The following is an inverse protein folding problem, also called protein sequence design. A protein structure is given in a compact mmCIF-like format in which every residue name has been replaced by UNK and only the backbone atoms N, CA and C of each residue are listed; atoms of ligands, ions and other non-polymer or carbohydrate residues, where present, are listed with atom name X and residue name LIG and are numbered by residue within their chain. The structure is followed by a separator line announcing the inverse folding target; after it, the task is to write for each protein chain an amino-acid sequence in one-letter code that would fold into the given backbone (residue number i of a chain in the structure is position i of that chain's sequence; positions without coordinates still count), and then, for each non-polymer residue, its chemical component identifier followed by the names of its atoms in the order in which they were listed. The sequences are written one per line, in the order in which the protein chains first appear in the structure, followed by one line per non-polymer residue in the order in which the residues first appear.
data_IF_249705943403
#
_entry.id   IF_249705943403
#
_cell.length_a   1.000
_cell.length_b   1.000
_cell.length_c   1.000
_cell.angle_alpha   90.00
_cell.angle_beta   90.00
_cell.angle_gamma   90.00
#
_symmetry.space_group_name_H-M   'P 1'
#
loop_
_entity.id
_entity.type
_entity.pdbx_description
1 polymer ?
#
# COMPACT_ATOMS: atom_id res chain seq x y z
N UNK A 1 -7.80 11.04 -4.69
CA UNK A 1 -8.20 10.67 -5.95
C UNK A 1 -9.43 9.59 -6.13
N UNK A 2 -10.30 9.01 -5.53
CA UNK A 2 -11.51 8.09 -6.00
C UNK A 2 -12.51 7.96 -6.59
N UNK A 3 -12.75 6.85 -7.84
CA UNK A 3 -13.89 7.05 -8.12
C UNK A 3 -14.52 5.55 -7.98
N UNK A 4 -15.90 5.50 -7.63
CA UNK A 4 -17.02 4.07 -7.89
C UNK A 4 -17.54 3.65 -8.45
N UNK A 5 -17.58 2.65 -9.09
CA UNK A 5 -18.09 2.14 -10.15
C UNK A 5 -19.09 0.65 -9.35
N UNK A 6 -20.00 0.30 -10.29
CA UNK A 6 -20.74 -1.10 -10.16
C UNK A 6 -21.51 -1.69 -11.11
N UNK A 7 -21.71 -2.63 -11.50
CA UNK A 7 -21.99 -3.47 -13.25
C UNK A 7 -23.47 -2.78 -12.71
N UNK A 8 -24.56 -2.71 -13.71
CA UNK A 8 -25.85 -2.46 -13.95
C UNK A 8 -26.35 -4.27 -13.70
N UNK A 9 -26.28 -4.44 -12.89
CA UNK A 9 -26.68 -6.28 -11.98
C UNK A 9 -27.21 -5.67 -10.78
N UNK A 10 -28.42 -6.47 -10.44
CA UNK A 10 -28.96 -7.03 -9.37
C UNK A 10 -28.03 -7.05 -8.05
N UNK A 11 -27.25 -7.94 -8.45
CA UNK A 11 -25.76 -8.45 -7.56
C UNK A 11 -24.78 -7.18 -7.43
N UNK A 12 -25.34 -6.20 -8.27
CA UNK A 12 -23.98 -5.45 -8.52
C UNK A 12 -23.53 -5.15 -7.21
N UNK A 13 -21.90 -4.96 -6.98
CA UNK A 13 -21.56 -4.29 -5.53
C UNK A 13 -20.55 -3.21 -6.25
N UNK A 14 -20.41 -2.18 -5.23
CA UNK A 14 -19.72 -0.89 -5.48
C UNK A 14 -18.69 -1.61 -5.02
N UNK A 15 -17.54 -0.75 -6.28
CA UNK A 15 -16.05 -0.99 -5.66
C UNK A 15 -15.31 0.23 -6.28
N UNK A 16 -14.40 0.59 -4.98
CA UNK A 16 -13.09 1.51 -5.48
C UNK A 16 -12.53 1.51 -6.76
N UNK A 17 -11.87 2.38 -7.53
CA UNK A 17 -11.25 2.65 -8.46
C UNK A 17 -9.48 3.36 -7.86
N UNK A 18 -8.37 2.70 -7.82
CA UNK A 18 -7.74 3.46 -7.41
C UNK A 18 -6.71 4.34 -8.48
N UNK A 19 -7.45 5.63 -8.52
CA UNK A 19 -6.34 6.45 -9.72
C UNK A 19 -5.41 7.66 -9.34
N UNK A 20 -5.21 7.93 -10.16
CA UNK A 20 -4.12 9.42 -10.05
C UNK A 20 -3.04 8.57 -8.56
N UNK A 21 -1.97 8.28 -8.78
CA UNK A 21 -1.21 7.64 -7.47
C UNK A 21 0.24 8.27 -8.05
N UNK A 22 0.38 9.12 -8.59
CA UNK A 22 1.46 9.72 -8.78
C UNK A 22 2.31 10.41 -7.82
N UNK A 23 0.94 10.95 -6.72
CA UNK A 23 1.62 11.68 -5.45
C UNK A 23 1.80 10.57 -4.36
N UNK A 24 2.35 9.47 -4.60
CA UNK A 24 3.11 8.41 -4.03
C UNK A 24 4.02 8.81 -3.70
N UNK A 25 4.95 7.77 -3.03
CA UNK A 25 5.93 7.50 -2.48
C UNK A 25 7.11 9.23 -1.71
N UNK A 26 5.93 9.39 -1.32
CA UNK A 26 6.36 11.15 -0.60
C UNK A 26 6.42 12.44 -1.17
N UNK A 27 6.25 12.37 -2.72
CA UNK A 27 6.76 13.15 -3.62
C UNK A 27 5.52 14.45 -3.24
N UNK A 28 4.39 14.48 -2.43
CA UNK A 28 3.77 15.20 -1.51
C UNK A 28 3.55 15.31 -0.05
N UNK A 29 3.98 15.17 0.07
CA UNK A 29 4.05 14.78 1.67
C UNK A 29 5.31 13.96 2.53
N UNK A 30 5.10 13.56 3.50
CA UNK A 30 6.19 12.99 4.36
C UNK A 30 5.98 11.25 4.40
N UNK A 31 7.23 10.65 4.89
CA UNK A 31 6.77 9.64 5.24
C UNK A 31 6.09 9.29 6.55
N UNK A 32 6.11 10.14 7.35
CA UNK A 32 5.48 10.22 8.37
C UNK A 32 3.82 10.74 8.06
N UNK A 33 3.58 11.00 7.36
CA UNK A 33 2.01 11.17 7.16
C UNK A 33 1.16 9.95 7.71
N UNK A 34 0.21 10.66 8.29
CA UNK A 34 -0.77 9.42 8.98
C UNK A 34 -2.04 9.50 7.92
N UNK A 35 -2.13 9.21 6.75
CA UNK A 35 -2.52 9.20 5.95
C UNK A 35 -4.52 8.29 6.59
N UNK A 36 -4.02 7.11 6.96
CA UNK A 36 -5.08 6.46 7.88
C UNK A 36 -5.91 6.90 8.63
N UNK A 37 -5.32 8.36 9.35
CA UNK A 37 -6.28 9.06 10.58
C UNK A 37 -6.81 10.32 9.67
N UNK A 38 -6.27 10.88 8.95
CA UNK A 38 -7.06 11.48 7.94
C UNK A 38 -7.94 10.95 7.02
N UNK A 39 -7.77 9.88 6.49
CA UNK A 39 -9.02 9.31 5.90
C UNK A 39 -10.20 8.90 6.68
N UNK A 40 -10.04 8.56 7.93
CA UNK A 40 -10.81 8.14 9.00
C UNK A 40 -12.06 8.94 9.62
N UNK A 41 -11.14 10.34 9.51
CA UNK A 41 -11.73 11.52 9.80
C UNK A 41 -12.29 12.49 8.92
N UNK A 42 -13.91 12.75 8.60
CA UNK A 42 -14.02 13.55 7.47
C UNK A 42 -13.33 15.09 7.83
N UNK A 43 -12.69 15.65 6.93
CA UNK A 43 -11.77 16.83 6.93
C UNK A 43 -13.25 17.82 6.03
N UNK A 44 -14.08 17.98 6.37
CA UNK A 44 -15.05 18.54 5.28
C UNK A 44 -15.30 17.98 4.51
N UNK A 45 -16.37 17.23 3.91
CA UNK A 45 -17.10 17.03 2.59
C UNK A 45 -16.39 16.28 1.60
N UNK A 46 -15.98 15.50 2.42
CA UNK A 46 -15.52 13.80 1.86
C UNK A 46 -16.38 13.01 1.63
N UNK A 47 -17.30 12.90 1.20
CA UNK A 47 -18.16 10.78 0.86
C UNK A 47 -17.38 10.18 0.54
N UNK A 48 -16.32 10.15 0.58
CA UNK A 48 -15.64 8.39 0.76
C UNK A 48 -15.02 8.56 2.00
N UNK A 49 -14.69 9.32 2.15
CA UNK A 49 -13.80 9.37 3.81
C UNK A 49 -15.57 9.33 4.80
N UNK A 50 -16.28 9.37 4.72
CA UNK A 50 -17.53 9.68 5.83
C UNK A 50 -17.91 8.11 5.93
N UNK A 51 -17.90 7.55 4.31
CA UNK A 51 -18.13 5.87 4.05
C UNK A 51 -17.17 5.09 4.77
N UNK A 52 -15.60 5.34 4.41
CA UNK A 52 -14.88 4.69 5.20
C UNK A 52 -15.27 4.33 6.82
N UNK A 53 -15.66 5.69 7.59
CA UNK A 53 -15.75 5.90 9.21
C UNK A 53 -16.57 5.27 9.60
N UNK A 54 -17.66 5.18 8.82
CA UNK A 54 -18.84 4.69 8.74
C UNK A 54 -19.17 2.74 8.94
N UNK A 55 -18.69 2.41 7.65
CA UNK A 55 -17.73 1.23 7.58
C UNK A 55 -17.07 0.60 9.19
N UNK A 56 -16.37 1.50 9.00
CA UNK A 56 -15.42 0.81 10.21
C UNK A 56 -15.72 0.75 11.87
N UNK A 57 -17.06 1.20 11.74
CA UNK A 57 -17.65 1.09 13.03
C UNK A 57 -18.35 -0.27 13.09
N UNK A 58 -18.40 -1.09 12.14
CA UNK A 58 -18.51 -2.81 11.98
C UNK A 58 -17.61 -3.37 12.52
N UNK A 59 -17.65 -4.61 13.54
CA UNK A 59 -16.46 -4.93 13.95
C UNK A 59 -15.85 -5.97 12.96
N UNK A 60 -16.83 -6.53 12.15
CA UNK A 60 -15.84 -7.78 11.55
C UNK A 60 -15.75 -6.85 10.12
N UNK A 61 -15.88 -5.61 9.66
CA UNK A 61 -14.98 -4.71 8.53
C UNK A 61 -13.77 -4.54 9.19
N UNK A 62 -14.01 -3.58 10.60
CA UNK A 62 -12.48 -3.57 11.38
C UNK A 62 -11.56 -4.22 11.60
N UNK A 63 -11.81 -5.39 11.93
CA UNK A 63 -11.10 -6.56 11.85
C UNK A 63 -10.71 -7.42 10.36
N UNK A 64 -11.32 -7.11 9.42
CA UNK A 64 -10.85 -7.54 8.15
C UNK A 64 -9.54 -6.50 7.72
N UNK A 65 -10.27 -5.35 7.56
CA UNK A 65 -9.23 -4.15 7.18
C UNK A 65 -7.96 -4.05 8.26
N UNK A 66 -8.21 -4.31 9.29
CA UNK A 66 -6.93 -4.11 10.03
C UNK A 66 -5.66 -5.53 9.32
N UNK A 67 -6.41 -6.82 9.18
CA UNK A 67 -5.80 -8.17 8.97
C UNK A 67 -4.91 -7.70 7.71
N UNK A 68 -5.97 -7.17 6.63
CA UNK A 68 -5.71 -6.68 5.03
C UNK A 68 -4.60 -5.89 4.84
N UNK A 69 -4.38 -5.27 5.77
CA UNK A 69 -3.42 -4.09 6.05
C UNK A 69 -2.38 -4.95 6.05
N UNK A 70 -2.21 -5.54 7.47
CA UNK A 70 -1.35 -6.35 8.20
C UNK A 70 -0.73 -7.30 6.65
N UNK A 71 -1.56 -7.58 6.00
CA UNK A 71 -1.08 -8.84 5.28
C UNK A 71 -0.39 -8.00 3.97
N UNK A 72 -0.78 -6.84 3.50
CA UNK A 72 -0.31 -6.45 2.67
C UNK A 72 0.84 -5.33 3.04
N UNK A 73 0.98 -5.21 4.24
CA UNK A 73 2.86 -4.34 4.84
C UNK A 73 3.61 -5.78 4.47
N UNK A 74 3.15 -6.96 5.24
CA UNK A 74 4.20 -8.03 5.40
C UNK A 74 4.14 -9.14 4.04
N UNK A 75 3.70 -8.36 3.08
CA UNK A 75 3.86 -9.50 1.79
C UNK A 75 4.30 -8.58 0.25
N UNK A 76 2.92 -7.75 -0.08
CA UNK A 76 3.26 -7.15 -1.55
C UNK A 76 4.24 -5.94 -1.23
N UNK A 77 4.06 -4.87 0.04
CA UNK A 77 4.74 -3.95 0.55
C UNK A 77 5.83 -4.28 1.21
N UNK A 78 6.65 -5.51 1.19
CA UNK A 78 7.69 -5.56 1.95
C UNK A 78 8.92 -4.82 1.00
N UNK A 79 9.79 -4.17 1.66
CA UNK A 79 10.97 -3.33 1.14
C UNK A 79 11.27 -3.61 -0.51
N UNK A 80 11.95 -4.97 -0.17
CA UNK A 80 12.17 -5.58 -1.09
C UNK A 80 11.94 -6.22 -2.35
N UNK A 81 10.59 -6.67 -2.24
CA UNK A 81 9.34 -6.57 -3.26
C UNK A 81 9.14 -4.89 -3.96
N UNK A 82 8.53 -4.17 -3.32
CA UNK A 82 8.61 -2.76 -3.67
C UNK A 82 9.74 -2.23 -4.60
N UNK A 83 11.17 -2.65 -3.96
CA UNK A 83 12.11 -2.75 -4.30
C UNK A 83 12.54 -2.71 -5.97
N UNK A 84 12.14 -3.96 -5.69
CA UNK A 84 12.47 -5.02 -6.96
C UNK A 84 11.58 -4.38 -8.39
N UNK A 85 10.59 -3.95 -7.98
CA UNK A 85 9.56 -3.83 -9.28
C UNK A 85 10.01 -2.11 -9.55
N UNK A 86 10.44 -1.68 -8.29
CA UNK A 86 10.77 0.26 -8.76
C UNK A 86 11.99 -0.39 -9.70
N UNK A 87 12.92 -1.01 -9.32
CA UNK A 87 14.54 -1.05 -10.26
C UNK A 87 13.58 -1.81 -11.40
N UNK A 88 12.76 -2.23 -12.02
CA UNK A 88 12.61 -3.06 -12.99
C UNK A 88 12.28 -2.31 -13.88
N UNK A 89 11.03 -1.13 -13.24
CA UNK A 89 10.68 0.17 -14.13
C UNK A 89 11.80 1.08 -14.51
N UNK A 90 13.12 1.30 -13.57
CA UNK A 90 13.56 2.68 -13.53
C UNK A 90 14.54 1.72 -14.85
N UNK A 91 15.03 0.30 -14.69
CA UNK A 91 15.69 -0.01 -16.05
C UNK A 91 15.24 -0.32 -17.44
N UNK A 92 13.63 -0.49 -17.30
CA UNK A 92 13.26 -0.68 -18.77
C UNK A 92 12.77 0.95 -19.63
N UNK A 93 12.84 1.70 -18.08
CA UNK A 93 12.94 3.21 -19.18
C UNK A 93 14.35 3.71 -18.78
N UNK A 94 15.42 3.51 -18.57
CA UNK A 94 16.90 4.00 -18.51
C UNK A 94 17.01 4.89 -19.88
N UNK A 95 16.82 3.73 -20.78
CA UNK A 95 17.27 4.27 -22.09
C UNK A 95 16.58 5.75 -22.55
N UNK A 96 15.28 5.68 -22.44
CA UNK A 96 14.53 6.40 -23.58
C UNK A 96 14.53 7.96 -22.37
N UNK A 97 14.54 7.81 -21.23
CA UNK A 97 15.36 8.51 -20.06
C UNK A 97 15.96 10.03 -20.83
N UNK A 98 16.99 9.77 -21.14
CA UNK A 98 18.28 10.01 -22.14
C UNK A 98 17.39 11.30 -22.99
N UNK A 99 17.01 11.27 -23.90
CA UNK A 99 15.95 11.75 -25.05
C UNK A 99 14.65 12.27 -23.98
N UNK A 100 14.50 11.82 -23.13
CA UNK A 100 13.13 12.74 -22.29
C UNK A 100 14.16 13.54 -21.64
N UNK A 101 15.12 13.94 -21.01
CA UNK A 101 15.89 14.97 -20.37
C UNK A 101 16.50 15.88 -21.45
N UNK A 102 17.30 15.61 -22.68
CA UNK A 102 17.27 16.41 -23.45
C UNK A 102 16.06 17.31 -23.70
N UNK A 103 14.79 16.96 -23.86
CA UNK A 103 13.49 17.28 -24.31
C UNK A 103 13.25 18.89 -23.42
N UNK A 104 13.22 18.10 -21.94
CA UNK A 104 12.00 18.49 -21.21
C UNK A 104 13.36 19.10 -19.90
N UNK A 105 14.30 19.49 -20.47
CA UNK A 105 15.24 19.81 -18.95
C UNK A 105 15.26 18.88 -17.83
N UNK A 106 16.31 17.87 -17.73
CA UNK A 106 17.04 17.10 -16.58
C UNK A 106 18.05 16.55 -16.55
N UNK A 107 18.15 15.66 -16.09
CA UNK A 107 19.14 15.06 -15.95
C UNK A 107 19.37 13.13 -15.31
N UNK A 108 20.26 12.39 -15.53
CA UNK A 108 20.21 11.40 -14.88
C UNK A 108 20.20 11.82 -13.26
N UNK A 109 21.20 12.24 -13.21
CA UNK A 109 21.82 12.80 -11.84
C UNK A 109 20.24 12.89 -10.75
N UNK A 110 19.81 13.67 -11.15
CA UNK A 110 18.34 14.50 -10.50
C UNK A 110 17.45 13.02 -10.78
N UNK A 111 17.46 12.47 -11.51
CA UNK A 111 16.34 11.45 -12.07
C UNK A 111 16.57 9.82 -10.76
N UNK A 112 18.27 9.93 -10.96
CA UNK A 112 18.57 8.94 -9.62
C UNK A 112 18.29 8.90 -8.40
N UNK A 113 18.35 10.49 -8.25
CA UNK A 113 18.59 10.68 -6.65
C UNK A 113 16.57 10.83 -6.19
N UNK A 114 15.76 11.22 -7.37
CA UNK A 114 14.67 10.91 -6.78
C UNK A 114 14.24 9.56 -6.77
N UNK A 115 14.60 8.40 -7.25
CA UNK A 115 14.65 7.01 -7.45
C UNK A 115 15.24 6.42 -5.79
N UNK A 116 16.29 7.01 -5.33
CA UNK A 116 17.12 6.77 -3.98
C UNK A 116 16.12 7.33 -2.58
N UNK A 117 15.62 8.64 -3.05
CA UNK A 117 14.39 9.29 -2.20
C UNK A 117 13.28 8.15 -2.25
N UNK A 118 12.77 7.80 -3.00
CA UNK A 118 11.48 6.85 -3.16
C UNK A 118 11.82 5.29 -2.57
N UNK A 119 12.98 4.98 -2.78
CA UNK A 119 13.47 3.90 -1.79
C UNK A 119 13.71 3.90 -0.91
N UNK A 120 14.19 5.18 -0.23
CA UNK A 120 14.38 5.73 1.48
C UNK A 120 13.20 5.82 1.93
N UNK A 121 11.58 6.05 0.83
CA UNK A 121 10.30 5.87 1.73
C UNK A 121 9.78 4.72 2.02
N UNK A 122 10.53 3.84 0.64
CA UNK A 122 9.98 1.97 0.94
C UNK A 122 10.50 2.13 2.26
N UNK A 123 11.73 1.63 2.60
CA UNK A 123 12.44 1.23 3.60
C UNK A 123 12.08 1.65 4.58
N UNK A 124 11.17 2.78 4.64
CA UNK A 124 10.55 3.40 6.15
C UNK A 124 9.31 3.26 6.76
N UNK A 125 8.93 3.59 5.35
CA UNK A 125 7.14 3.14 5.50
C UNK A 125 6.48 2.51 6.10
N UNK A 126 7.30 0.86 6.21
CA UNK A 126 5.95 -0.33 6.55
C UNK A 126 6.27 -0.04 7.94
N UNK A 127 7.30 -0.06 9.16
CA UNK A 127 7.33 0.45 10.16
C UNK A 127 6.55 1.40 11.10
N UNK A 128 6.45 2.45 9.99
CA UNK A 128 5.63 4.09 10.15
C UNK A 128 3.91 3.36 9.99
N UNK A 129 3.97 2.74 9.31
CA UNK A 129 2.53 1.95 8.85
C UNK A 129 1.75 1.40 9.79
N UNK A 130 2.44 0.65 10.75
CA UNK A 130 2.10 -0.50 11.51
C UNK A 130 2.32 0.08 12.77
N UNK A 131 3.19 1.64 13.46
CA UNK A 131 2.57 1.82 14.37
C UNK A 131 1.14 3.07 14.58
N UNK A 132 0.40 3.39 13.11
CA UNK A 132 -0.39 4.06 12.75
C UNK A 132 -1.18 3.18 12.99
N UNK A 133 -1.22 1.98 12.26
CA UNK A 133 -2.39 1.12 12.62
C UNK A 133 -2.62 0.50 14.34
N UNK A 134 -1.74 0.17 14.85
CA UNK A 134 -1.45 0.20 16.30
C UNK A 134 -2.64 1.13 17.46
N UNK A 135 -1.30 2.09 16.85
CA UNK A 135 -2.62 3.75 17.49
C UNK A 135 -3.73 3.81 17.18
N UNK A 136 -4.10 3.75 16.19
CA UNK A 136 -5.61 3.89 15.44
C UNK A 136 -6.57 3.17 15.83
N UNK A 137 -6.22 1.82 16.11
CA UNK A 137 -7.20 0.96 16.61
C UNK A 137 -6.82 0.13 18.05
N UNK A 138 -6.04 0.93 18.48
CA UNK A 138 -5.44 0.48 20.41
C UNK A 138 -5.05 -0.65 20.45
N UNK A 139 -4.36 -1.53 19.52
CA UNK A 139 -3.67 -2.35 19.35
C UNK A 139 -2.57 -2.62 20.00
N UNK A 140 -2.53 -3.43 21.49
CA UNK A 140 -1.26 -3.36 22.40
C UNK A 140 -0.39 -3.89 21.71
N UNK A 141 0.06 -5.38 20.44
CA UNK A 141 0.95 -6.11 20.59
C UNK A 141 0.82 -5.98 19.01
N UNK A 142 2.24 -6.63 18.67
CA UNK A 142 2.51 -7.32 17.62
C UNK A 142 3.24 -8.67 18.01
N UNK A 143 2.75 -9.61 16.99
CA UNK A 143 2.65 -11.13 17.62
C UNK A 143 3.94 -11.69 15.94
N UNK A 144 4.92 -12.35 16.22
CA UNK A 144 5.48 -13.19 14.97
C UNK A 144 4.74 -14.16 14.92
N UNK A 145 4.22 -14.22 13.91
CA UNK A 145 3.43 -15.54 13.42
C UNK A 145 4.59 -16.38 12.68
N UNK A 146 4.87 -17.80 12.85
CA UNK A 146 5.77 -18.48 12.23
C UNK A 146 4.75 -19.67 11.61
N UNK A 147 4.91 -19.91 10.60
CA UNK A 147 3.91 -21.42 9.60
C UNK A 147 5.00 -21.96 8.96
N UNK A 148 4.83 -23.61 9.38
CA UNK A 148 5.62 -24.79 9.32
C UNK A 148 4.26 -25.67 8.61
N UNK A 149 4.66 -26.11 7.57
CA UNK A 149 4.32 -27.60 7.22
C UNK A 149 4.90 -28.83 6.91
N UNK A 150 4.97 -29.53 8.04
CA UNK A 150 5.50 -31.04 8.20
C UNK A 150 4.56 -32.45 7.62
N UNK A 151 5.18 -33.17 6.96
CA UNK A 151 6.25 -32.77 5.87
C UNK A 151 6.09 -31.65 4.98
N UNK A 152 7.78 -31.61 4.52
CA UNK A 152 7.40 -30.57 3.23
C UNK A 152 6.36 -30.54 2.13
N UNK A 153 5.45 -29.51 1.70
CA UNK A 153 4.84 -30.32 1.01
C UNK A 153 3.62 -31.08 1.08
N UNK A 154 3.14 -31.19 2.40
CA UNK A 154 2.14 -31.86 2.88
C UNK A 154 0.63 -31.36 2.63
N UNK A 155 0.37 -29.92 2.43
CA UNK A 155 -0.49 -29.11 2.47
C UNK A 155 -0.31 -27.47 2.37
N UNK A 156 -1.21 -26.70 2.11
CA UNK A 156 -1.20 -25.31 2.06
C UNK A 156 -1.79 -24.56 3.13
N UNK A 157 -1.33 -23.36 3.63
CA UNK A 157 -1.79 -22.52 4.69
C UNK A 157 -2.48 -21.76 4.03
N UNK A 158 -3.30 -21.13 4.69
CA UNK A 158 -3.70 -19.52 4.43
C UNK A 158 -3.91 -18.87 5.88
N UNK A 159 -3.89 -17.26 5.23
CA UNK A 159 -3.58 -16.57 6.52
C UNK A 159 -4.42 -15.38 6.14
N UNK A 160 -6.00 -15.03 7.10
CA UNK A 160 -6.25 -14.42 6.70
C UNK A 160 -7.02 -13.79 4.93
N UNK A 161 -6.08 -13.16 4.29
CA UNK A 161 -6.19 -12.43 2.98
C UNK A 161 -5.18 -13.27 2.18
N UNK A 162 -4.49 -13.88 2.43
CA UNK A 162 -3.26 -14.03 1.70
C UNK A 162 -2.97 -15.71 1.41
N UNK A 163 -2.29 -16.64 0.60
CA UNK A 163 -1.66 -17.36 0.62
C UNK A 163 -0.34 -17.51 0.01
N UNK A 164 0.18 -17.62 1.12
CA UNK A 164 1.94 -17.40 1.58
C UNK A 164 2.71 -18.04 -0.24
N UNK A 165 1.99 -19.11 -0.61
CA UNK A 165 2.83 -19.56 -1.88
C UNK A 165 2.36 -18.74 -2.77
N UNK A 166 1.53 -17.79 -2.95
CA UNK A 166 1.30 -16.86 -3.86
C UNK A 166 2.45 -15.69 -3.56
N UNK A 167 2.82 -15.38 -2.68
CA UNK A 167 3.58 -14.22 -1.93
C UNK A 167 4.51 -14.63 -0.86
N UNK A 168 5.38 -13.60 -1.70
CA UNK A 168 7.07 -14.24 -1.26
C UNK A 168 7.39 -13.47 -0.29
#
# INVERSE_FOLDING_TARGET
NLKMWKPKTEEGKWRYILIDTDYGFGLKGSVNDNRLHMDRYPIAVNPTSDIFAVVLENPKFKNYFINRYADLINTIYLPANVENVMKQFRDSMAFDMVAHFAKWGSDTIGWNARIASMMTFVNQRPAISRNYIKDEFNLTSEVVLTLDAFPAGSGRIEISTITPDIYP
#
